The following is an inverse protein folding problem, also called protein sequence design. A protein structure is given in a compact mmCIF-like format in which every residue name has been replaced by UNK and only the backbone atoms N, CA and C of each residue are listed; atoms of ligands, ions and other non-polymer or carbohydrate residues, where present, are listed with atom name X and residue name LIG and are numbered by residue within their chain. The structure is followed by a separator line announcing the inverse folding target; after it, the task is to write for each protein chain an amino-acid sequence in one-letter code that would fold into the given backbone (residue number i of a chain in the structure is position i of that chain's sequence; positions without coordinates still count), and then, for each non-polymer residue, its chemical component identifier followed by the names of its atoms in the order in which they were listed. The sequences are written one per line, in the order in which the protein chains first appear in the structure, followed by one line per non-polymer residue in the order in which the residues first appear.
data_IF_760123255022
#
_entry.id   IF_760123255022
#
_cell.length_a   1.000
_cell.length_b   1.000
_cell.length_c   1.000
_cell.angle_alpha   90.00
_cell.angle_beta   90.00
_cell.angle_gamma   90.00
#
_symmetry.space_group_name_H-M   'P 1'
#
loop_
_entity.id
_entity.type
_entity.pdbx_description
1 polymer ?
#
# COMPACT_ATOMS: atom_id res chain seq x y z
N UNK A 1 6.61 -4.65 -11.75
CA UNK A 1 5.98 -4.00 -10.93
C UNK A 1 7.09 -2.68 -10.63
N UNK A 2 6.12 -1.89 -11.20
CA UNK A 2 7.04 -0.02 -10.82
C UNK A 2 6.77 0.82 -9.80
N UNK A 3 6.33 -0.07 -8.48
CA UNK A 3 6.93 -0.22 -6.83
C UNK A 3 6.71 -1.03 -6.15
N UNK A 4 7.10 -1.44 -4.72
CA UNK A 4 6.81 -2.17 -4.23
C UNK A 4 6.20 -2.31 -2.70
N UNK A 5 5.66 -0.85 -1.85
CA UNK A 5 4.63 -0.64 -1.35
C UNK A 5 3.30 -1.53 -1.35
N UNK A 6 2.84 -2.06 -0.43
CA UNK A 6 1.63 -2.62 -0.29
C UNK A 6 0.64 -1.37 -0.67
N UNK A 7 0.54 -0.50 -0.17
CA UNK A 7 -0.25 0.64 -0.19
C UNK A 7 -0.18 0.99 -1.68
N UNK A 8 1.11 1.46 -2.10
CA UNK A 8 0.94 1.96 -3.51
C UNK A 8 0.60 0.78 -4.76
N UNK A 9 0.63 -0.57 -4.44
CA UNK A 9 0.13 -1.35 -5.48
C UNK A 9 -1.02 -1.52 -5.38
N UNK A 10 -1.99 -1.81 -4.15
CA UNK A 10 -2.87 -1.89 -3.87
C UNK A 10 -4.00 -0.37 -3.93
N UNK A 11 -3.60 0.76 -3.53
CA UNK A 11 -4.34 1.80 -3.97
C UNK A 11 -4.44 2.40 -5.01
N UNK A 12 -3.25 1.94 -5.94
CA UNK A 12 -3.16 2.60 -7.32
C UNK A 12 -2.38 3.75 -7.21
N UNK A 13 -1.66 4.32 -6.15
CA UNK A 13 -0.78 5.67 -6.22
C UNK A 13 0.77 5.73 -5.78
N UNK A 14 1.14 6.89 -5.78
CA UNK A 14 2.44 6.74 -5.28
C UNK A 14 2.92 7.64 -3.90
N UNK A 15 1.84 7.72 -3.13
CA UNK A 15 1.76 8.31 -2.12
C UNK A 15 2.52 7.75 -0.86
N UNK A 16 2.96 6.73 -1.21
CA UNK A 16 3.87 6.48 -0.24
C UNK A 16 5.50 6.39 -0.92
N UNK A 17 6.14 7.18 -0.78
CA UNK A 17 7.98 7.48 -1.59
C UNK A 17 8.29 6.70 -1.65
N UNK A 18 9.25 5.51 -2.40
CA UNK A 18 10.13 4.84 -2.17
C UNK A 18 10.91 5.04 -3.29
N UNK A 19 12.46 4.61 -2.31
CA UNK A 19 13.73 4.54 -2.53
C UNK A 19 14.43 3.40 -2.25
N UNK A 20 14.62 2.84 -3.64
CA UNK A 20 14.93 1.19 -4.31
C UNK A 20 16.48 1.24 -4.22
N UNK A 21 17.19 0.57 -4.36
CA UNK A 21 18.26 0.27 -4.40
C UNK A 21 19.26 1.75 -4.90
N UNK A 22 20.03 1.63 -5.61
CA UNK A 22 21.14 3.50 -5.97
C UNK A 22 20.10 4.40 -5.19
N UNK A 23 19.03 4.32 -5.46
CA UNK A 23 18.11 5.62 -5.15
C UNK A 23 17.82 5.63 -3.62
N UNK A 24 18.17 4.72 -2.92
CA UNK A 24 18.49 4.34 -1.40
C UNK A 24 19.52 4.96 -1.03
N UNK A 25 19.26 6.63 -0.40
CA UNK A 25 20.06 7.45 -0.38
C UNK A 25 19.70 7.85 0.87
N UNK A 26 20.45 8.53 2.10
CA UNK A 26 19.76 9.09 3.35
C UNK A 26 18.93 10.45 2.85
N UNK A 27 20.08 11.79 2.16
CA UNK A 27 19.04 12.55 1.37
C UNK A 27 17.86 12.35 1.09
N UNK A 28 17.69 12.06 0.07
CA UNK A 28 16.43 12.11 -0.21
C UNK A 28 15.22 11.46 0.08
N UNK A 29 15.67 10.34 1.17
CA UNK A 29 14.84 9.96 2.17
C UNK A 29 14.34 10.57 2.91
N UNK A 30 15.49 11.55 3.56
CA UNK A 30 15.06 12.32 4.78
C UNK A 30 14.40 13.54 4.24
N UNK A 31 13.83 14.44 2.95
CA UNK A 31 13.72 14.90 2.89
C UNK A 31 11.70 14.56 2.44
N UNK A 32 12.09 13.45 1.96
CA UNK A 32 11.12 12.86 1.16
C UNK A 32 10.12 12.62 2.14
N UNK A 33 10.63 12.03 3.40
CA UNK A 33 10.32 12.26 5.00
C UNK A 33 9.18 13.16 5.65
N UNK A 34 9.93 14.25 5.42
CA UNK A 34 9.76 15.40 6.18
C UNK A 34 8.40 16.39 4.93
N UNK A 35 8.54 16.06 3.82
CA UNK A 35 7.15 16.44 3.09
C UNK A 35 6.25 15.36 3.61
N UNK A 36 5.87 14.23 3.69
CA UNK A 36 5.00 13.52 4.16
C UNK A 36 4.57 13.97 5.88
N UNK A 37 5.89 13.90 6.66
CA UNK A 37 5.54 14.27 7.75
C UNK A 37 4.55 16.01 7.54
N UNK A 38 5.07 17.10 6.72
CA UNK A 38 4.13 18.23 6.47
C UNK A 38 2.86 18.08 5.59
N UNK A 39 2.79 17.19 4.86
CA UNK A 39 1.66 16.79 3.92
C UNK A 39 1.04 15.73 4.35
N UNK A 40 0.90 15.00 5.27
CA UNK A 40 0.76 13.59 5.51
C UNK A 40 -1.00 12.98 4.69
N UNK A 41 -1.55 13.64 4.48
CA UNK A 41 -2.92 13.53 4.07
C UNK A 41 -2.98 12.38 2.59
N UNK A 42 -2.61 12.53 2.22
CA UNK A 42 -1.73 11.72 0.69
C UNK A 42 -1.97 10.41 1.17
N UNK A 43 -1.08 10.43 1.91
CA UNK A 43 -0.43 8.64 2.21
C UNK A 43 -1.05 8.27 3.31
N UNK A 44 -1.96 9.04 4.64
CA UNK A 44 -3.39 8.76 5.39
C UNK A 44 -4.48 7.86 4.46
N UNK A 45 -4.66 8.43 3.63
CA UNK A 45 -5.81 8.56 2.33
C UNK A 45 -5.66 6.96 1.92
N UNK A 46 -4.32 6.85 0.75
CA UNK A 46 -4.27 5.81 0.79
C UNK A 46 -3.78 4.49 1.07
N UNK A 47 -3.24 4.39 2.29
CA UNK A 47 -3.15 3.60 3.26
C UNK A 47 -4.78 3.21 3.89
N UNK A 48 -5.74 4.02 4.52
CA UNK A 48 -6.98 3.97 4.49
C UNK A 48 -7.78 2.78 3.52
N UNK A 49 -7.50 3.70 1.98
CA UNK A 49 -7.90 3.05 0.91
C UNK A 49 -7.53 1.47 0.79
N UNK A 50 -6.45 1.07 0.68
CA UNK A 50 -5.67 -0.47 0.85
C UNK A 50 -6.45 -1.38 1.67
N UNK A 51 -6.83 -0.46 3.28
CA UNK A 51 -7.40 -1.52 3.84
C UNK A 51 -8.69 -1.82 3.54
N UNK A 52 -9.55 -1.06 3.00
CA UNK A 52 -10.68 -1.25 2.36
C UNK A 52 -11.06 -2.22 1.43
N UNK A 53 -9.74 -1.85 0.25
CA UNK A 53 -9.66 -3.16 -1.00
C UNK A 53 -9.21 -4.41 -0.08
N UNK A 54 -8.27 -4.34 1.03
CA UNK A 54 -7.87 -5.74 1.39
C UNK A 54 -9.01 -6.39 2.13
N UNK A 55 -10.26 -6.07 2.37
CA UNK A 55 -11.67 -6.63 2.78
C UNK A 55 -11.52 -6.10 4.46
N UNK A 56 -10.89 -5.24 5.29
CA UNK A 56 -10.89 -4.55 6.35
C UNK A 56 -12.20 -4.30 6.90
N UNK A 57 -12.49 -5.20 8.09
CA UNK A 57 -14.30 -5.33 8.59
C UNK A 57 -15.03 -6.66 7.92
N UNK A 58 -14.41 -7.22 6.23
CA UNK A 58 -15.03 -8.44 5.71
C UNK A 58 -14.61 -9.47 6.37
N UNK A 59 -15.59 -10.38 5.48
CA UNK A 59 -15.03 -11.99 5.46
C UNK A 59 -13.78 -12.43 5.67
N UNK A 60 -13.13 -13.34 6.31
CA UNK A 60 -11.61 -13.85 6.87
C UNK A 60 -11.05 -14.08 5.18
N UNK A 61 -10.30 -13.38 4.35
CA UNK A 61 -9.46 -14.05 3.23
C UNK A 61 -9.58 -15.46 2.90
N UNK A 62 -9.14 -16.14 4.10
CA UNK A 62 -8.83 -17.54 3.84
C UNK A 62 -10.52 -17.82 3.65
N UNK A 63 -11.68 -18.05 4.38
CA UNK A 63 -12.99 -18.21 3.82
C UNK A 63 -13.21 -17.86 2.56
N UNK A 64 -13.31 -16.70 1.88
CA UNK A 64 -13.03 -16.31 0.73
C UNK A 64 -12.30 -17.24 -0.50
N UNK A 65 -10.95 -17.09 -0.19
CA UNK A 65 -10.40 -18.05 -0.77
C UNK A 65 -10.81 -19.73 -1.10
N UNK A 66 -11.13 -20.25 -0.12
CA UNK A 66 -11.87 -21.86 0.60
C UNK A 66 -13.23 -21.69 -0.21
N UNK A 67 -14.13 -20.95 -0.28
CA UNK A 67 -15.10 -20.84 -0.79
C UNK A 67 -15.13 -20.96 -2.33
N UNK A 68 -14.43 -19.98 -3.32
CA UNK A 68 -13.63 -19.54 -4.09
C UNK A 68 -13.52 -20.84 -4.97
N UNK A 69 -12.48 -21.50 -4.29
CA UNK A 69 -11.54 -22.78 -4.83
C UNK A 69 -13.54 -24.25 -5.00
N UNK A 70 -14.02 -23.79 -3.78
CA UNK A 70 -15.01 -25.21 -3.89
C UNK A 70 -15.59 -24.71 -4.64
N UNK A 71 -16.00 -23.59 -5.42
CA UNK A 71 -16.81 -22.67 -6.37
C UNK A 71 -16.64 -23.24 -8.21
N UNK A 72 -15.44 -23.61 -7.98
CA UNK A 72 -14.63 -24.30 -9.31
C UNK A 72 -14.19 -25.61 -9.36
N UNK A 73 -15.03 -26.33 -7.90
CA UNK A 73 -14.77 -27.78 -8.32
C UNK A 73 -16.34 -28.40 -8.87
#
# INVERSE_FOLDING_TARGET
LDTVTLVNIVSGTRAVPEFLGPACQPGPIAESLLNVLAAPDAQRHAMRLTMERLGQGGEPPGLLAARAILARA
#
